data_IF_535917848367
#
_entry.id   IF_535917848367
#
_cell.length_a   1.000
_cell.length_b   1.000
_cell.length_c   1.000
_cell.angle_alpha   90.00
_cell.angle_beta   90.00
_cell.angle_gamma   90.00
#
_symmetry.space_group_name_H-M   'P 1'
#
loop_
_entity.id
_entity.type
_entity.pdbx_description
1 polymer ?
#
# COMPACT_ATOMS: atom_id res chain seq x y z
N UNK A 1 1.75 -6.38 11.81
CA UNK A 1 0.71 -5.76 10.71
C UNK A 1 0.40 -6.87 9.79
N UNK A 2 1.69 -7.29 9.56
CA UNK A 2 1.47 -8.50 8.16
C UNK A 2 0.33 -9.78 8.75
N UNK A 3 0.58 -10.15 10.33
CA UNK A 3 -0.48 -11.38 10.58
C UNK A 3 -2.00 -10.31 10.67
N UNK A 4 -2.08 -9.44 10.88
CA UNK A 4 -3.32 -8.93 11.07
C UNK A 4 -4.33 -8.74 9.42
N UNK A 5 -3.14 -8.26 8.90
CA UNK A 5 -3.59 -8.45 6.96
C UNK A 5 -4.06 -9.87 6.65
N UNK A 6 -3.21 -11.02 6.77
CA UNK A 6 -3.50 -12.19 6.99
C UNK A 6 -4.42 -12.52 7.44
N UNK A 7 -4.96 -12.43 8.45
CA UNK A 7 -5.70 -12.54 9.14
C UNK A 7 -7.37 -11.92 8.65
N UNK A 8 -7.44 -11.06 8.22
CA UNK A 8 -8.52 -9.93 7.97
C UNK A 8 -8.61 -10.78 6.06
N UNK A 9 -7.71 -11.23 5.73
CA UNK A 9 -8.12 -11.61 3.98
C UNK A 9 -8.66 -13.26 4.38
N UNK A 10 -8.31 -13.85 5.31
CA UNK A 10 -8.77 -15.03 5.74
C UNK A 10 -10.49 -15.34 5.92
N UNK A 11 -10.66 -14.11 6.83
CA UNK A 11 -11.54 -14.38 7.75
C UNK A 11 -12.61 -13.53 7.78
N UNK A 12 -12.43 -12.29 6.67
CA UNK A 12 -13.43 -11.31 7.10
C UNK A 12 -13.38 -10.33 4.85
N UNK A 13 -12.30 -10.50 4.65
CA UNK A 13 -12.55 -10.12 3.31
C UNK A 13 -13.34 -10.71 2.25
N UNK A 14 -13.96 -10.31 1.35
CA UNK A 14 -14.77 -10.75 0.32
C UNK A 14 -14.03 -10.36 -0.96
N UNK A 15 -12.67 -10.04 -1.13
CA UNK A 15 -12.31 -9.49 -2.04
C UNK A 15 -10.79 -8.49 -2.37
N UNK A 16 -9.84 -9.10 -2.97
CA UNK A 16 -8.74 -7.77 -2.94
C UNK A 16 -8.98 -6.30 -2.68
N UNK A 17 -10.06 -5.79 -3.17
CA UNK A 17 -10.60 -4.14 -2.50
C UNK A 17 -10.46 -4.41 -1.02
N UNK A 18 -11.21 -5.35 -0.22
CA UNK A 18 -11.42 -5.00 0.59
C UNK A 18 -9.95 -5.14 1.34
N UNK A 19 -8.82 -5.76 0.94
CA UNK A 19 -7.57 -6.17 1.67
C UNK A 19 -6.80 -5.12 1.32
N UNK A 20 -7.02 -3.94 0.20
CA UNK A 20 -6.62 -2.79 -0.01
C UNK A 20 -7.14 -1.70 0.71
N UNK A 21 -8.30 -1.90 1.44
CA UNK A 21 -9.16 -0.91 2.01
C UNK A 21 -8.82 -1.20 3.16
N UNK A 22 -8.57 -1.75 4.21
CA UNK A 22 -8.09 -2.46 4.94
C UNK A 22 -6.52 -2.48 5.59
N UNK A 23 -5.62 -2.51 4.64
CA UNK A 23 -4.37 -2.23 4.37
C UNK A 23 -4.40 -0.55 4.86
N UNK A 24 -4.63 -0.17 3.99
CA UNK A 24 -4.92 1.78 4.16
C UNK A 24 -5.43 1.90 5.44
N UNK A 25 -6.58 1.48 5.75
CA UNK A 25 -6.92 2.08 7.17
C UNK A 25 -5.60 2.03 8.32
N UNK A 26 -5.10 0.57 8.32
CA UNK A 26 -3.96 0.18 9.53
C UNK A 26 -3.03 1.13 9.35
N UNK A 27 -2.40 1.62 8.13
CA UNK A 27 -1.18 2.42 7.68
C UNK A 27 -1.83 4.01 8.07
N UNK A 28 -3.05 4.35 7.74
CA UNK A 28 -3.06 5.89 8.70
C UNK A 28 -3.28 5.69 10.00
N UNK A 29 -4.05 4.78 10.53
CA UNK A 29 -3.94 4.42 12.38
C UNK A 29 -2.23 4.54 12.86
N UNK A 30 -1.46 4.08 11.87
CA UNK A 30 -0.12 3.99 12.34
C UNK A 30 0.73 5.03 12.13
N UNK A 31 0.15 5.92 10.93
CA UNK A 31 0.97 7.13 11.11
C UNK A 31 0.63 8.36 11.73
N UNK A 32 -1.04 8.16 12.37
CA UNK A 32 -0.84 8.91 13.57
C UNK A 32 -0.19 8.92 14.48
N UNK A 33 0.07 7.60 15.02
CA UNK A 33 0.81 7.00 16.28
C UNK A 33 2.35 7.28 16.52
N UNK A 34 2.58 7.27 15.19
CA UNK A 34 4.41 7.02 15.21
C UNK A 34 4.92 8.50 14.77
N UNK A 35 3.97 9.43 13.98
CA UNK A 35 4.79 10.51 13.46
C UNK A 35 5.92 10.74 12.40
N UNK A 36 6.68 12.29 12.28
CA UNK A 36 8.08 12.09 12.05
C UNK A 36 9.51 11.38 12.29
N UNK A 37 9.05 11.43 13.81
CA UNK A 37 10.48 11.50 14.82
C UNK A 37 11.21 9.87 14.05
N UNK A 38 9.79 8.95 14.31
CA UNK A 38 10.33 7.18 13.82
C UNK A 38 10.84 7.28 12.34
N UNK A 39 10.33 8.45 11.36
CA UNK A 39 11.32 7.55 9.91
C UNK A 39 12.28 8.64 10.30
N UNK A 40 12.77 9.21 11.15
CA UNK A 40 13.79 10.14 10.99
C UNK A 40 14.77 8.94 11.96
N UNK A 41 14.60 8.33 12.71
CA UNK A 41 15.06 7.32 13.66
C UNK A 41 15.51 6.26 12.69
N UNK A 42 14.23 5.34 12.11
CA UNK A 42 14.89 4.49 11.39
C UNK A 42 16.10 4.88 10.05
N UNK A 43 15.46 6.21 9.50
CA UNK A 43 16.81 6.13 8.73
C UNK A 43 18.32 6.30 9.16
N UNK A 44 18.25 6.75 10.35
CA UNK A 44 19.32 6.69 10.71
C UNK A 44 20.45 5.35 11.49
N UNK A 45 19.15 4.08 11.54
CA UNK A 45 19.27 3.45 11.72
C UNK A 45 19.78 1.88 10.42
N UNK A 46 21.26 1.74 9.50
CA UNK A 46 21.57 1.33 8.54
C UNK A 46 20.72 -0.36 9.04
N UNK A 47 20.96 -0.65 10.13
CA UNK A 47 20.93 -2.37 10.74
C UNK A 47 19.27 -2.86 10.05
N UNK A 48 18.15 -1.17 10.68
CA UNK A 48 16.66 -1.37 10.90
C UNK A 48 16.28 -1.26 8.85
N UNK A 49 17.11 -0.23 8.58
CA UNK A 49 16.90 -0.10 7.01
C UNK A 49 17.30 -1.57 6.30
N UNK A 50 18.34 -2.03 6.81
CA UNK A 50 18.33 -3.43 5.71
C UNK A 50 17.55 -4.76 6.66
N UNK A 51 17.05 -4.41 7.59
CA UNK A 51 16.04 -5.95 7.85
C UNK A 51 14.86 -5.36 7.36
N UNK A 52 14.36 -3.98 6.54
CA UNK A 52 12.85 -4.07 6.25
C UNK A 52 13.00 -4.06 5.12
N UNK A 53 14.32 -3.85 4.47
CA UNK A 53 14.45 -4.27 3.03
C UNK A 53 14.38 -5.68 2.29
N UNK A 54 14.78 -6.47 3.62
CA UNK A 54 15.21 -8.06 3.38
C UNK A 54 13.79 -8.58 3.45
N UNK A 55 13.05 -7.81 4.62
CA UNK A 55 11.10 -8.09 4.47
C UNK A 55 10.67 -7.85 3.40
N UNK A 56 11.11 -7.08 2.91
CA UNK A 56 10.12 -6.39 1.53
C UNK A 56 10.32 -7.40 0.14
N UNK A 57 11.89 -7.93 0.61
CA UNK A 57 11.98 -9.04 -0.86
C UNK A 57 12.16 -10.92 -0.72
N UNK A 58 11.29 -10.88 0.75
CA UNK A 58 10.51 -11.90 1.28
C UNK A 58 9.12 -12.11 0.55
N UNK A 59 8.46 -10.66 1.28
CA UNK A 59 6.99 -10.77 1.02
C UNK A 59 6.62 -10.78 -0.91
N UNK A 60 7.37 -10.34 -1.74
CA UNK A 60 7.62 -10.52 -3.22
C UNK A 60 5.89 -11.77 -3.67
N UNK A 61 6.80 -12.77 -2.99
CA UNK A 61 5.41 -13.91 -3.69
C UNK A 61 4.54 -13.68 -2.92
N UNK A 62 4.44 -13.14 -2.26
CA UNK A 62 2.74 -13.07 -1.20
C UNK A 62 2.25 -11.88 -2.12
N UNK A 63 3.02 -10.75 -2.49
CA UNK A 63 2.39 -9.63 -3.94
C UNK A 63 1.84 -10.49 -4.45
N UNK A 64 2.58 -11.00 -5.67
CA UNK A 64 2.26 -11.87 -6.63
C UNK A 64 1.12 -12.84 -6.37
N UNK A 65 0.71 -13.71 -5.36
CA UNK A 65 -0.48 -14.62 -5.24
C UNK A 65 -1.89 -13.14 -5.15
N UNK A 66 -1.00 -12.05 -4.60
CA UNK A 66 -2.39 -10.87 -4.39
C UNK A 66 -3.23 -10.79 -5.55
N UNK A 67 -1.83 -10.08 -6.47
CA UNK A 67 -2.19 -9.74 -7.65
C UNK A 67 -2.64 -10.82 -8.58
N UNK A 68 -2.36 -12.08 -8.46
CA UNK A 68 -3.25 -13.22 -9.13
C UNK A 68 -4.20 -13.12 -9.05
N UNK A 69 -4.94 -12.91 -7.34
CA UNK A 69 -6.49 -13.16 -6.57
C UNK A 69 -7.15 -12.33 -7.07
N UNK A 70 -6.56 -10.94 -7.27
CA UNK A 70 -7.23 -9.47 -8.12
C UNK A 70 -7.67 -10.24 -9.44
N UNK A 71 -6.55 -10.83 -10.13
CA UNK A 71 -7.12 -10.86 -11.98
C UNK A 71 -7.94 -12.11 -12.10
N UNK A 72 -7.69 -13.13 -10.87
CA UNK A 72 -9.26 -14.01 -11.05
C UNK A 72 -10.71 -12.95 -10.75
N UNK A 73 -10.42 -12.78 -10.08
CA UNK A 73 -11.87 -12.23 -9.73
C UNK A 73 -12.21 -11.11 -10.49
N UNK A 74 -11.44 -10.80 -10.98
CA UNK A 74 -11.97 -9.94 -12.53
C UNK A 74 -12.02 -7.82 -12.35
N UNK A 75 -11.12 -8.06 -10.57
CA UNK A 75 -10.55 -6.66 -10.29
C UNK A 75 -9.78 -5.97 -10.41
N UNK A 76 -8.20 -6.78 -10.90
CA UNK A 76 -7.37 -6.38 -11.60
C UNK A 76 -7.15 -6.49 -12.66
N UNK A 77 -6.40 -5.58 -14.02
CA UNK A 77 -5.83 -6.03 -14.91
C UNK A 77 -5.00 -6.72 -15.23
N UNK A 78 -5.37 -7.48 -16.70
CA UNK A 78 -4.80 -8.35 -16.80
C UNK A 78 -3.43 -8.84 -17.70
N UNK A 79 -3.37 -7.11 -18.34
CA UNK A 79 -2.24 -6.75 -19.39
C UNK A 79 -0.98 -5.93 -18.36
N UNK A 80 -1.01 -5.91 -17.35
CA UNK A 80 -0.05 -5.81 -16.03
C UNK A 80 1.28 -6.70 -16.11
N UNK A 81 1.85 -6.06 -16.04
CA UNK A 81 3.31 -7.19 -15.58
C UNK A 81 3.77 -6.79 -13.75
N UNK A 82 3.06 -7.93 -13.24
CA UNK A 82 2.91 -7.45 -11.42
C UNK A 82 4.60 -7.83 -10.84
N UNK A 83 5.15 -8.19 -11.76
CA UNK A 83 6.83 -7.90 -11.50
C UNK A 83 7.57 -6.74 -10.80
N UNK A 84 7.53 -5.90 -12.82
CA UNK A 84 7.52 -4.51 -12.68
C UNK A 84 7.31 -3.50 -11.39
N UNK A 85 5.56 -3.64 -11.39
CA UNK A 85 5.16 -3.27 -10.50
C UNK A 85 5.60 -3.38 -9.00
N UNK A 86 5.43 -4.14 -8.64
CA UNK A 86 6.18 -4.90 -7.18
C UNK A 86 7.80 -4.29 -7.13
N UNK A 87 8.75 -4.63 -8.26
CA UNK A 87 9.98 -4.22 -8.58
C UNK A 87 10.00 -1.89 -7.93
N UNK A 88 9.33 -1.67 -8.99
CA UNK A 88 9.02 -0.08 -9.23
C UNK A 88 8.41 0.09 -8.13
N UNK A 89 7.40 -0.26 -7.53
CA UNK A 89 6.83 0.18 -6.35
C UNK A 89 7.99 0.21 -4.98
N UNK A 90 8.67 -0.96 -4.59
CA UNK A 90 9.58 -1.03 -3.49
C UNK A 90 10.68 -0.08 -4.09
N UNK A 91 11.38 0.65 -5.25
CA UNK A 91 12.18 1.29 -5.06
C UNK A 91 11.58 2.89 -4.70
N UNK A 92 10.51 3.30 -5.45
CA UNK A 92 9.99 4.43 -5.06
C UNK A 92 9.81 4.51 -3.55
N UNK A 93 9.59 3.36 -2.83
CA UNK A 93 9.62 3.66 -1.46
C UNK A 93 10.97 3.78 -0.77
N UNK A 94 11.58 3.24 -1.34
CA UNK A 94 13.35 2.99 -0.83
C UNK A 94 13.53 4.45 -1.40
N UNK A 95 13.57 5.29 -2.54
CA UNK A 95 14.02 7.01 -2.31
C UNK A 95 13.19 7.71 -1.60
N UNK A 96 11.38 7.64 -1.49
CA UNK A 96 10.76 8.41 -0.73
C UNK A 96 11.39 8.33 0.66
N UNK A 97 12.05 6.99 1.47
CA UNK A 97 12.24 7.10 2.31
C UNK A 97 13.91 7.70 2.40
N UNK A 98 14.58 7.73 1.58
CA UNK A 98 16.06 7.99 0.77
C UNK A 98 16.13 9.29 1.34
N UNK A 99 15.19 10.25 0.54
CA UNK A 99 15.17 11.85 -0.09
C UNK A 99 14.22 12.74 1.60
N UNK A 100 13.91 11.59 2.38
CA UNK A 100 12.82 12.02 3.53
C UNK A 100 11.80 12.86 2.74
N UNK A 101 11.11 12.31 1.89
CA UNK A 101 9.93 13.20 1.55
C UNK A 101 8.88 12.94 2.72
N UNK A 102 8.84 11.97 3.52
CA UNK A 102 8.17 12.74 4.98
C UNK A 102 7.98 13.95 5.76
N UNK A 103 9.28 14.55 5.77
CA UNK A 103 10.02 15.75 6.58
C UNK A 103 8.79 16.92 5.34
N UNK A 104 8.60 16.60 3.85
CA UNK A 104 8.13 17.61 2.95
C UNK A 104 6.21 17.36 2.89
N UNK A 105 5.96 16.02 2.70
CA UNK A 105 5.21 16.03 3.20
C UNK A 105 4.19 14.40 4.26
N UNK A 106 3.16 15.22 4.23
CA UNK A 106 2.78 13.90 5.66
C UNK A 106 2.55 12.28 4.37
N UNK A 107 2.37 11.36 5.16
CA UNK A 107 1.92 9.95 4.56
C UNK A 107 0.84 9.72 4.04
N UNK A 108 -0.36 10.21 4.29
CA UNK A 108 -1.48 10.67 3.87
C UNK A 108 -1.16 11.09 2.35
N UNK A 109 -0.78 11.96 2.47
CA UNK A 109 -0.52 12.91 1.21
C UNK A 109 0.21 11.46 0.34
N UNK A 110 1.39 11.79 0.64
CA UNK A 110 2.02 10.54 -0.51
C UNK A 110 0.97 9.58 -0.97
N UNK A 111 0.42 8.66 -0.22
CA UNK A 111 -0.30 7.58 0.10
C UNK A 111 -1.76 8.14 -1.40
N UNK A 112 -2.20 9.30 -0.69
CA UNK A 112 -3.58 9.80 -2.01
C UNK A 112 -2.66 10.12 -3.10
N UNK A 113 -2.01 11.05 -3.16
CA UNK A 113 -1.24 11.29 -4.35
C UNK A 113 -0.60 10.84 -5.41
N UNK A 114 0.71 9.47 -4.64
CA UNK A 114 1.07 8.72 -5.70
C UNK A 114 0.48 7.07 -5.29
N UNK A 115 0.77 6.68 -4.40
CA UNK A 115 0.41 4.97 -4.03
C UNK A 115 -1.40 4.79 -4.62
N UNK A 116 -2.60 5.77 -4.52
CA UNK A 116 -3.29 5.55 -4.28
C UNK A 116 -3.74 5.75 -6.18
N UNK A 117 -2.88 6.37 -6.77
CA UNK A 117 -3.11 6.85 -8.04
C UNK A 117 -2.62 5.24 -9.09
N UNK A 118 -1.35 4.79 -8.22
CA UNK A 118 -0.64 3.36 -9.29
C UNK A 118 -1.69 1.74 -9.24
N UNK A 119 -2.18 2.26 -7.24
CA UNK A 119 -3.39 1.04 -7.30
C UNK A 119 -4.81 1.18 -8.46
N UNK A 120 -5.03 2.46 -8.64
CA UNK A 120 -6.70 2.74 -9.75
C UNK A 120 -5.77 2.27 -11.08
N UNK A 121 -4.47 2.44 -11.20
CA UNK A 121 -4.28 1.96 -12.83
C UNK A 121 -4.00 0.75 -13.07
N UNK A 122 -3.75 0.08 -12.13
CA UNK A 122 -4.13 -1.55 -12.10
C UNK A 122 -5.46 -2.47 -12.16
N UNK A 123 -6.25 -1.24 -11.84
CA UNK A 123 -7.52 -1.72 -11.60
C UNK A 123 -8.66 -1.71 -12.58
N UNK A 124 -9.70 -3.17 -12.85
CA UNK A 124 -10.22 -2.79 -14.26
C UNK A 124 -11.17 -1.91 -13.62
N UNK A 125 -12.41 -1.24 -14.66
CA UNK A 125 -13.31 -0.65 -14.37
C UNK A 125 -14.09 -1.29 -13.00
N UNK A 126 -14.60 -2.62 -13.28
CA UNK A 126 -15.21 -3.14 -11.83
C UNK A 126 -14.25 -3.36 -10.56
N UNK A 127 -13.25 -3.43 -10.56
CA UNK A 127 -12.39 -2.84 -9.30
C UNK A 127 -12.49 -1.69 -8.69
N UNK A 128 -12.15 -0.30 -9.73
CA UNK A 128 -12.26 0.71 -9.16
C UNK A 128 -13.52 1.34 -8.99
N UNK A 129 -14.67 0.69 -8.99
CA UNK A 129 -15.91 0.83 -8.75
C UNK A 129 -16.35 0.56 -7.33
N UNK A 130 -15.59 -0.89 -7.18
CA UNK A 130 -15.36 -1.64 -5.45
C UNK A 130 -14.41 -0.55 -4.73
N UNK A 131 -13.25 -0.49 -5.39
CA UNK A 131 -12.65 1.04 -4.44
C UNK A 131 -12.74 2.12 -4.05
N UNK A 132 -13.89 2.27 -5.25
CA UNK A 132 -14.16 3.82 -4.42
C UNK A 132 -15.85 3.78 -3.85
N UNK A 133 -16.12 2.94 -3.53
CA UNK A 133 -17.10 2.70 -2.93
C UNK A 133 -16.72 1.98 -1.64
N UNK A 134 -15.52 1.76 -1.24
CA UNK A 134 -14.42 1.06 0.10
C UNK A 134 -14.27 2.17 0.45
N UNK A 135 -13.62 3.18 -0.05
CA UNK A 135 -13.31 4.11 0.38
C UNK A 135 -14.41 5.50 0.61
N UNK A 136 -14.82 5.31 -0.09
CA UNK A 136 -16.35 6.08 0.77
C UNK A 136 -16.63 6.18 2.21
N UNK A 137 -16.74 7.27 2.87
CA UNK A 137 -16.73 7.29 4.59
C UNK A 137 -15.60 7.16 5.05
N UNK A 138 -14.53 7.28 4.80
CA UNK A 138 -13.16 7.13 4.86
C UNK A 138 -12.74 8.53 5.33
N UNK A 139 -11.38 9.35 6.04
CA UNK A 139 -11.02 9.94 6.17
C UNK A 139 -9.74 10.87 4.77
N UNK A 140 -10.04 9.89 3.72
CA UNK A 140 -9.99 9.41 2.38
C UNK A 140 -10.46 10.55 1.22
N UNK A 141 -11.51 10.54 1.49
CA UNK A 141 -12.44 11.30 -0.20
C UNK A 141 -12.75 12.45 0.52
N UNK A 142 -11.57 13.24 1.35
CA UNK A 142 -11.78 15.00 1.64
C UNK A 142 -11.92 15.41 0.07
N UNK A 143 -12.94 16.00 -0.30
CA UNK A 143 -12.06 16.91 -1.96
C UNK A 143 -11.09 17.98 -1.25
N UNK A 144 -10.49 18.09 -1.82
CA UNK A 144 -9.01 19.09 -2.62
C UNK A 144 -10.13 20.31 -2.17
N UNK A 145 -9.49 20.78 -1.38
CA UNK A 145 -10.33 22.54 -1.12
C UNK A 145 -8.82 23.31 -1.65
#
# INVERSE_FOLDING_TARGET
MKQNVEHFAQTKAGNVIDVISYVYRQQMKLNKMVGMVFYEEIHRMPRVLKFLQEMRAQERDDSLCFFEAGMKEGLFRTDVNYEILIDTANACMEEIMHRQFYRKYSMKDLFDHHFLIVIRGFCTARGLALLDKAMEGSEFVEPFQ
#
